data_IF_284862695690
#
_entry.id   IF_284862695690
#
_cell.length_a   1.000
_cell.length_b   1.000
_cell.length_c   1.000
_cell.angle_alpha   90.00
_cell.angle_beta   90.00
_cell.angle_gamma   90.00
#
_symmetry.space_group_name_H-M   'P 1'
#
loop_
_entity.id
_entity.type
_entity.pdbx_description
1 polymer ?
#
# COMPACT_ATOMS: atom_id res chain seq x y z
N UNK A 1 14.03 0.24 -12.82
CA UNK A 1 13.27 1.49 -12.21
C UNK A 1 12.11 1.33 -10.72
N UNK A 2 11.69 1.91 -10.61
CA UNK A 2 10.64 1.99 -8.92
C UNK A 2 9.35 2.06 -9.69
N UNK A 3 8.39 1.30 -9.04
CA UNK A 3 6.69 1.33 -9.41
C UNK A 3 6.61 1.51 -7.92
N UNK A 4 5.96 2.99 -7.64
CA UNK A 4 5.66 3.15 -5.99
C UNK A 4 3.73 3.33 -6.51
N UNK A 5 3.12 2.50 -5.77
CA UNK A 5 1.81 2.87 -5.91
C UNK A 5 1.39 2.83 -4.53
N UNK A 6 0.95 4.23 -4.23
CA UNK A 6 0.46 4.93 -3.24
C UNK A 6 -1.33 4.79 -3.33
N UNK A 7 -1.90 5.03 -2.09
CA UNK A 7 -3.12 4.84 -2.14
C UNK A 7 -3.28 4.69 -0.18
N UNK A 8 -4.70 4.80 0.22
CA UNK A 8 -5.37 4.87 1.14
C UNK A 8 -5.62 3.30 1.58
N UNK A 9 -5.49 2.70 3.11
CA UNK A 9 -6.16 1.73 3.20
C UNK A 9 -7.07 1.10 2.92
N UNK A 10 -7.55 -0.10 2.62
CA UNK A 10 -8.51 -0.74 1.66
C UNK A 10 -8.30 -0.22 0.03
N UNK A 11 -7.08 0.55 0.26
CA UNK A 11 -7.11 1.41 -1.69
C UNK A 11 -6.65 -0.14 -2.53
N UNK A 12 -6.00 -1.23 -2.28
CA UNK A 12 -5.63 -2.03 -3.21
C UNK A 12 -4.45 -2.31 -3.34
N UNK A 13 -3.00 -1.08 -2.78
CA UNK A 13 -2.24 -0.90 -3.62
C UNK A 13 -1.33 -2.66 -3.43
N UNK A 14 -1.14 -3.41 -2.36
CA UNK A 14 -0.58 -4.60 -2.17
C UNK A 14 -1.02 -5.76 -3.11
N UNK A 15 -2.46 -5.65 -3.30
CA UNK A 15 -3.17 -6.53 -4.33
C UNK A 15 -2.74 -6.04 -5.38
N UNK A 16 -2.44 -4.78 -6.15
CA UNK A 16 -2.03 -4.53 -7.38
C UNK A 16 -0.73 -4.88 -7.69
N UNK A 17 0.21 -4.67 -6.44
CA UNK A 17 1.57 -4.81 -6.36
C UNK A 17 1.76 -6.27 -6.95
N UNK A 18 1.46 -6.78 -6.08
CA UNK A 18 1.52 -8.44 -6.39
C UNK A 18 0.95 -9.12 -7.46
N UNK A 19 -0.25 -8.22 -8.17
CA UNK A 19 -1.01 -8.48 -9.59
C UNK A 19 0.18 -8.34 -10.84
N UNK A 20 0.81 -7.02 -10.40
CA UNK A 20 1.88 -6.68 -11.13
C UNK A 20 3.12 -8.12 -11.18
N UNK A 21 3.45 -7.88 -10.42
CA UNK A 21 4.54 -9.03 -9.94
C UNK A 21 4.13 -9.90 -10.12
N UNK A 22 3.15 -11.06 -10.62
CA UNK A 22 3.00 -12.19 -10.69
C UNK A 22 3.07 -12.16 -12.62
N UNK A 23 2.74 -11.23 -13.14
CA UNK A 23 3.14 -10.66 -14.54
C UNK A 23 3.39 -10.18 -15.28
N UNK A 24 4.61 -9.69 -14.26
CA UNK A 24 5.79 -9.51 -14.91
C UNK A 24 6.93 -10.11 -14.59
N UNK A 25 7.29 -11.07 -15.15
CA UNK A 25 8.65 -11.54 -14.60
C UNK A 25 9.87 -10.65 -14.34
N UNK A 26 10.24 -11.42 -13.31
CA UNK A 26 11.67 -10.52 -12.76
C UNK A 26 11.23 -9.00 -11.86
N UNK A 27 10.06 -8.52 -11.77
CA UNK A 27 9.75 -7.91 -11.05
C UNK A 27 10.08 -8.41 -9.84
N UNK A 28 10.04 -7.81 -8.64
CA UNK A 28 10.17 -7.50 -7.04
C UNK A 28 8.87 -6.98 -6.42
N UNK A 29 8.41 -7.39 -5.33
CA UNK A 29 7.67 -6.47 -4.43
C UNK A 29 8.48 -6.14 -3.58
N UNK A 30 9.04 -4.87 -2.75
CA UNK A 30 9.76 -4.23 -1.71
C UNK A 30 8.94 -3.23 -1.11
N UNK A 31 8.10 -3.91 0.41
CA UNK A 31 7.73 -3.32 0.88
C UNK A 31 7.87 -2.48 1.82
N UNK A 32 7.47 -1.42 1.88
CA UNK A 32 8.22 -0.27 3.31
C UNK A 32 7.53 -0.87 4.27
N UNK A 33 6.54 -0.94 4.40
CA UNK A 33 5.80 -1.05 5.51
C UNK A 33 6.87 -2.07 6.62
N UNK A 34 7.62 -2.56 5.86
CA UNK A 34 8.27 -3.82 6.82
C UNK A 34 9.73 -3.64 7.19
N UNK A 35 9.96 -2.23 6.88
CA UNK A 35 11.15 -1.50 7.78
C UNK A 35 10.42 -1.31 8.88
N UNK A 36 9.23 -0.44 8.31
CA UNK A 36 8.61 0.50 9.98
C UNK A 36 8.16 -0.90 10.94
N UNK A 37 7.87 -2.26 10.44
CA UNK A 37 7.64 -3.26 11.37
C UNK A 37 8.92 -3.57 12.26
N UNK A 38 10.13 -3.96 11.50
CA UNK A 38 11.23 -4.16 12.02
C UNK A 38 11.54 -3.02 12.88
N UNK A 39 10.84 -2.00 12.85
CA UNK A 39 11.40 -0.72 14.12
C UNK A 39 10.45 -0.70 15.17
N UNK A 40 9.37 -1.17 14.73
CA UNK A 40 8.23 -1.33 15.85
C UNK A 40 8.77 -2.32 16.71
N UNK A 41 9.61 -3.25 16.94
CA UNK A 41 9.77 -4.59 17.07
C UNK A 41 10.68 -3.96 17.78
N UNK A 42 11.95 -3.23 17.49
CA UNK A 42 12.97 -2.78 18.12
C UNK A 42 12.84 -1.83 18.80
N UNK A 43 11.50 -0.49 19.35
CA UNK A 43 11.09 0.01 20.30
C UNK A 43 10.23 -0.04 21.25
N UNK A 44 10.06 -0.23 22.37
CA UNK A 44 9.52 0.24 23.26
C UNK A 44 7.63 0.01 23.15
N UNK A 45 7.09 -0.41 23.62
CA UNK A 45 5.40 -0.32 22.74
C UNK A 45 5.11 0.91 23.16
N UNK A 46 4.94 1.47 24.00
CA UNK A 46 4.80 3.16 24.27
C UNK A 46 5.52 4.00 22.80
N UNK A 47 6.60 4.01 22.46
CA UNK A 47 7.06 4.78 21.80
C UNK A 47 7.12 4.30 20.07
N UNK A 48 6.00 3.58 19.75
CA UNK A 48 5.46 2.49 18.68
C UNK A 48 4.14 3.67 18.10
N UNK A 49 4.49 4.92 17.61
CA UNK A 49 3.24 5.40 17.03
C UNK A 49 3.48 5.01 15.82
N UNK A 50 3.06 6.33 14.56
CA UNK A 50 3.37 5.68 13.70
C UNK A 50 4.72 5.94 12.47
N UNK A 51 4.95 5.03 12.11
CA UNK A 51 6.83 4.32 12.17
C UNK A 51 7.68 5.70 10.95
N UNK A 52 6.22 6.32 10.46
CA UNK A 52 6.39 7.05 9.21
C UNK A 52 7.28 8.08 9.53
N UNK A 53 6.69 8.96 11.26
CA UNK A 53 7.06 10.44 11.51
C UNK A 53 8.91 9.68 12.06
N UNK A 54 9.39 8.23 12.10
CA UNK A 54 10.64 8.04 12.49
C UNK A 54 11.54 8.48 11.17
N UNK A 55 12.40 9.01 11.80
CA UNK A 55 13.43 9.24 10.30
C UNK A 55 14.36 8.22 10.25
N UNK A 56 14.36 6.92 10.63
CA UNK A 56 15.22 5.96 10.84
C UNK A 56 14.02 5.31 9.66
N UNK A 57 12.95 5.28 9.55
CA UNK A 57 11.98 4.57 8.94
C UNK A 57 12.50 4.86 7.17
N UNK A 58 12.36 6.43 7.35
CA UNK A 58 12.26 7.15 5.59
C UNK A 58 14.02 7.19 5.04
N UNK A 59 14.62 7.22 6.14
CA UNK A 59 16.15 7.01 5.41
C UNK A 59 16.12 5.36 5.40
N UNK A 60 15.89 4.64 6.11
CA UNK A 60 16.00 3.25 5.95
C UNK A 60 14.95 2.47 4.96
N UNK A 61 13.93 3.32 4.43
CA UNK A 61 13.37 2.91 3.36
C UNK A 61 13.97 3.35 1.84
N UNK A 62 14.76 4.35 1.78
CA UNK A 62 15.35 5.28 0.79
C UNK A 62 16.66 3.88 0.59
N UNK A 63 17.53 3.81 1.52
CA UNK A 63 18.63 2.98 1.68
C UNK A 63 18.10 1.35 1.18
N UNK A 64 17.57 0.87 1.65
CA UNK A 64 16.89 -0.86 1.23
C UNK A 64 15.82 -0.26 -0.21
N UNK A 65 15.38 0.30 -0.80
CA UNK A 65 15.19 0.95 -2.40
C UNK A 65 16.27 1.58 -2.99
N UNK A 66 17.03 1.57 -2.55
CA UNK A 66 18.10 2.39 -3.52
C UNK A 66 19.06 1.17 -3.47
N UNK A 67 19.68 -0.09 -2.69
CA UNK A 67 20.19 -0.89 -3.29
C UNK A 67 19.69 -2.14 -4.08
N UNK A 68 18.24 -2.02 -3.51
CA UNK A 68 17.35 -2.78 -4.96
C UNK A 68 17.64 -2.63 -6.00
N UNK A 69 17.09 -1.07 -6.28
CA UNK A 69 17.45 -0.72 -7.25
C UNK A 69 18.32 -0.70 -8.50
N UNK A 70 19.70 -0.41 -7.60
CA UNK A 70 20.73 -0.82 -8.09
C UNK A 70 21.50 -2.03 -8.31
N UNK A 71 21.16 -3.11 -7.62
CA UNK A 71 21.40 -4.45 -7.27
C UNK A 71 20.72 -5.19 -8.24
N UNK A 72 19.23 -4.75 -8.70
CA UNK A 72 18.14 -5.84 -9.30
C UNK A 72 18.03 -5.44 -10.68
N UNK A 73 17.90 -6.01 -11.72
CA UNK A 73 17.98 -5.64 -13.14
C UNK A 73 16.17 -6.08 -13.21
N UNK A 74 15.27 -5.86 -12.81
CA UNK A 74 13.52 -6.00 -12.89
C UNK A 74 13.23 -4.47 -12.55
N UNK A 75 12.04 -4.49 -12.52
CA UNK A 75 10.91 -3.71 -11.63
C UNK A 75 10.70 -3.95 -10.21
N UNK A 76 10.72 -3.07 -9.41
CA UNK A 76 10.83 -2.96 -7.76
C UNK A 76 9.80 -2.16 -7.61
N UNK A 77 8.75 -2.43 -7.02
CA UNK A 77 7.43 -2.43 -6.80
C UNK A 77 7.21 -2.24 -5.57
N UNK A 78 6.77 -1.10 -5.31
CA UNK A 78 6.44 -0.17 -3.69
C UNK A 78 5.25 0.14 -3.16
N UNK A 79 4.41 -1.16 -2.71
CA UNK A 79 2.99 -0.55 -2.41
C UNK A 79 3.43 0.32 -0.84
N UNK A 80 2.65 1.35 -0.43
CA UNK A 80 2.81 2.49 0.15
C UNK A 80 1.62 3.52 0.38
N UNK A 81 1.08 3.61 1.95
CA UNK A 81 0.27 4.77 2.13
C UNK A 81 1.00 6.05 2.37
N UNK A 82 1.60 7.16 1.95
CA UNK A 82 2.20 8.07 2.60
C UNK A 82 1.04 9.36 1.98
N UNK A 83 0.97 10.16 2.68
CA UNK A 83 0.23 11.37 2.59
C UNK A 83 0.70 12.70 3.33
N UNK A 84 1.75 12.45 3.75
CA UNK A 84 2.36 13.46 3.91
C UNK A 84 3.58 13.95 2.91
N UNK A 85 3.67 15.15 1.98
CA UNK A 85 4.31 15.67 1.12
C UNK A 85 5.86 15.33 1.93
N UNK A 86 6.14 16.08 2.88
CA UNK A 86 7.50 15.99 3.57
C UNK A 86 7.96 14.44 3.61
N UNK A 87 7.40 13.37 3.86
CA UNK A 87 7.80 11.98 3.88
C UNK A 87 7.87 11.52 2.68
N UNK A 88 7.05 11.97 1.98
CA UNK A 88 6.80 11.69 0.11
C UNK A 88 8.06 12.14 -0.42
N UNK A 89 8.37 13.60 -0.21
CA UNK A 89 10.04 13.68 -0.89
C UNK A 89 10.95 13.50 0.20
N UNK A 90 10.82 13.04 1.30
CA UNK A 90 12.14 12.37 1.61
C UNK A 90 12.54 10.60 1.51
N UNK A 91 11.16 10.33 0.99
CA UNK A 91 11.47 8.91 0.30
C UNK A 91 11.83 9.00 -0.96
N UNK A 92 10.66 8.84 -1.84
CA UNK A 92 10.20 8.74 -3.25
C UNK A 92 11.05 9.92 -3.80
N UNK A 93 11.00 11.59 -3.40
CA UNK A 93 11.60 12.45 -4.42
C UNK A 93 13.01 12.31 -3.92
N UNK A 94 13.75 11.34 -2.81
CA UNK A 94 15.24 11.03 -2.12
C UNK A 94 15.61 10.09 -3.58
N UNK A 95 14.84 9.23 -3.82
CA UNK A 95 15.16 8.30 -4.88
C UNK A 95 15.54 8.43 -6.29
N UNK A 96 13.97 9.63 -6.74
CA UNK A 96 14.51 10.50 -7.22
C UNK A 96 15.98 11.99 -7.94
N UNK A 97 16.22 12.00 -6.95
CA UNK A 97 17.29 12.47 -6.73
C UNK A 97 19.19 11.86 -6.71
N UNK A 98 18.76 10.69 -6.50
CA UNK A 98 19.96 9.81 -6.88
C UNK A 98 19.88 9.35 -8.53
N UNK A 99 18.82 9.64 -8.98
CA UNK A 99 18.90 8.96 -10.66
C UNK A 99 18.20 8.14 -10.92
N UNK A 100 17.19 7.08 -9.79
CA UNK A 100 16.62 6.36 -10.42
C UNK A 100 15.14 6.96 -11.25
N UNK A 101 14.73 5.77 -11.89
CA UNK A 101 13.49 6.11 -12.71
C UNK A 101 12.37 5.74 -11.57
N UNK A 102 11.63 6.81 -11.87
CA UNK A 102 10.47 6.78 -10.64
C UNK A 102 9.05 6.48 -11.41
N UNK A 103 8.28 5.82 -11.11
CA UNK A 103 6.82 5.52 -11.73
C UNK A 103 5.87 6.01 -10.31
N UNK A 104 5.22 6.84 -10.23
CA UNK A 104 4.16 6.85 -9.42
C UNK A 104 2.82 6.72 -9.69
N UNK A 105 2.15 6.28 -8.87
CA UNK A 105 0.75 6.01 -8.87
C UNK A 105 0.10 5.79 -7.77
N UNK A 106 -1.07 6.71 -7.59
CA UNK A 106 -1.95 7.05 -6.11
C UNK A 106 -3.14 6.07 -6.89
N UNK A 107 -3.48 5.06 -6.15
CA UNK A 107 -5.00 4.73 -6.36
C UNK A 107 -5.69 5.34 -4.87
N UNK A 108 -7.01 5.76 -5.74
CA UNK A 108 -8.14 6.48 -5.50
C UNK A 108 -9.13 5.30 -5.60
N UNK A 109 -10.16 5.84 -4.10
CA UNK A 109 -11.50 5.12 -4.12
C UNK A 109 -12.28 6.18 -3.53
N UNK A 110 -14.16 6.25 -3.12
CA UNK A 110 -14.52 6.55 -2.99
C UNK A 110 -14.97 5.92 -1.56
N UNK A 111 -14.75 6.95 -0.45
CA UNK A 111 -14.46 6.44 1.24
C UNK A 111 -15.92 5.42 1.44
N UNK A 112 -16.93 5.06 0.63
CA UNK A 112 -17.66 3.80 0.73
C UNK A 112 -17.06 2.93 0.67
N UNK A 113 -17.07 2.56 -1.25
CA UNK A 113 -15.67 1.78 -1.89
C UNK A 113 -14.72 1.45 -0.61
N UNK A 114 -13.90 2.22 -0.16
CA UNK A 114 -12.63 2.26 0.43
C UNK A 114 -13.35 1.16 1.92
N UNK A 115 -14.54 1.34 2.56
CA UNK A 115 -15.11 1.29 3.96
C UNK A 115 -15.57 -0.35 3.68
N UNK A 116 -16.11 -0.41 2.15
CA UNK A 116 -16.53 -1.48 1.91
C UNK A 116 -15.55 -2.76 1.84
N UNK A 117 -14.61 -2.02 1.23
CA UNK A 117 -13.50 -3.33 1.09
C UNK A 117 -12.77 -3.38 1.97
N UNK A 118 -12.98 -2.92 3.24
CA UNK A 118 -12.22 -3.00 4.59
C UNK A 118 -12.82 -4.02 5.22
N UNK A 119 -14.59 -3.96 5.16
CA UNK A 119 -15.15 -4.93 5.62
C UNK A 119 -14.92 -6.35 5.48
N UNK A 120 -14.73 -6.13 4.03
CA UNK A 120 -14.80 -7.53 3.07
C UNK A 120 -13.28 -8.37 3.12
N UNK A 121 -12.91 -7.73 3.62
CA UNK A 121 -11.02 -8.02 3.98
C UNK A 121 -10.92 -9.20 5.29
N UNK A 122 -12.18 -9.33 6.12
CA UNK A 122 -12.06 -9.62 7.30
C UNK A 122 -11.93 -8.99 8.91
N UNK A 123 -11.14 -7.68 8.18
CA UNK A 123 -10.66 -7.08 9.78
C UNK A 123 -11.70 -7.22 10.38
N UNK A 124 -13.04 -7.24 10.31
CA UNK A 124 -14.10 -7.30 11.41
C UNK A 124 -13.69 -9.52 11.77
N UNK A 125 -13.36 -9.85 11.20
CA UNK A 125 -13.21 -11.03 11.41
C UNK A 125 -12.01 -11.30 12.64
N UNK A 126 -10.93 -10.48 12.46
CA UNK A 126 -9.50 -9.97 12.82
C UNK A 126 -9.49 -9.45 13.97
N UNK A 127 -10.53 -8.86 14.05
CA UNK A 127 -10.81 -8.03 15.57
C UNK A 127 -11.74 -8.45 16.02
N UNK A 128 -12.51 -9.46 15.81
CA UNK A 128 -13.40 -10.36 16.44
C UNK A 128 -12.04 -11.38 17.13
N UNK A 129 -11.13 -12.18 16.67
CA UNK A 129 -10.49 -12.81 17.19
C UNK A 129 -9.09 -12.46 18.07
N UNK A 130 -8.74 -10.92 18.05
CA UNK A 130 -7.99 -10.03 18.95
C UNK A 130 -8.68 -10.02 20.16
N UNK A 131 -9.87 -10.29 20.34
CA UNK A 131 -10.25 -9.99 21.53
C UNK A 131 -11.62 -8.54 21.50
N UNK A 132 -11.06 -7.87 20.45
CA UNK A 132 -12.58 -7.10 20.60
C UNK A 132 -13.79 -7.59 19.89
N UNK A 133 -14.19 -7.71 21.59
CA UNK A 133 -15.21 -8.19 21.49
C UNK A 133 -16.64 -7.48 20.42
N UNK A 134 -17.34 -8.69 19.19
CA UNK A 134 -18.17 -8.42 18.18
C UNK A 134 -19.28 -8.25 19.31
N UNK A 135 -20.06 -6.71 20.57
CA UNK A 135 -21.00 -7.38 21.18
C UNK A 135 -20.85 -5.78 21.86
N UNK A 136 -19.80 -5.29 21.71
CA UNK A 136 -19.96 -4.14 22.44
C UNK A 136 -20.06 -3.00 21.35
N UNK A 137 -21.14 -2.52 20.99
CA UNK A 137 -21.41 -1.29 19.95
C UNK A 137 -20.29 -0.20 20.35
N UNK A 138 -19.22 0.13 19.25
CA UNK A 138 -17.89 0.89 19.20
C UNK A 138 -18.34 1.77 20.16
N UNK A 139 -17.13 2.39 20.90
CA UNK A 139 -17.79 3.55 21.58
C UNK A 139 -17.50 4.42 20.70
N UNK A 140 -18.47 5.54 20.91
CA UNK A 140 -19.00 7.08 19.85
C UNK A 140 -17.92 7.60 19.54
N UNK A 141 -16.55 7.68 20.06
CA UNK A 141 -15.65 8.57 19.49
C UNK A 141 -14.23 7.43 18.75
N UNK A 142 -14.30 6.67 18.81
CA UNK A 142 -13.32 5.48 17.72
C UNK A 142 -13.67 5.59 17.01
N UNK A 143 -14.83 5.18 16.22
CA UNK A 143 -15.59 5.14 14.85
C UNK A 143 -14.98 6.41 14.18
N UNK A 144 -15.63 7.97 14.43
CA UNK A 144 -15.72 9.08 14.29
C UNK A 144 -13.85 9.27 13.74
N UNK A 145 -13.02 8.69 14.60
CA UNK A 145 -11.47 8.81 14.75
C UNK A 145 -11.18 8.11 13.59
N UNK A 146 -11.27 6.68 13.22
CA UNK A 146 -10.81 6.63 12.46
C UNK A 146 -11.58 6.58 10.72
N UNK A 147 -12.64 7.08 10.95
CA UNK A 147 -13.18 7.31 9.65
C UNK A 147 -12.63 9.03 9.42
N UNK A 148 -12.86 10.23 10.23
CA UNK A 148 -11.81 11.28 9.94
C UNK A 148 -10.46 10.84 9.64
N UNK A 149 -9.52 10.13 10.17
CA UNK A 149 -8.64 9.84 9.44
C UNK A 149 -8.27 8.98 7.62
N UNK A 150 -9.62 8.48 7.67
CA UNK A 150 -9.79 7.91 6.01
C UNK A 150 -9.87 8.91 5.18
N UNK A 151 -10.59 9.69 5.74
CA UNK A 151 -10.90 11.04 5.35
C UNK A 151 -9.94 11.97 4.80
N UNK A 152 -9.09 12.24 6.13
CA UNK A 152 -8.03 13.10 6.03
C UNK A 152 -7.05 12.39 4.64
N UNK A 153 -6.71 11.10 5.14
CA UNK A 153 -6.42 10.36 4.08
C UNK A 153 -5.95 10.57 2.33
N UNK A 154 -7.46 10.35 2.22
CA UNK A 154 -8.51 10.49 0.90
C UNK A 154 -8.45 12.16 0.11
N UNK A 155 -8.78 12.90 1.32
CA UNK A 155 -8.13 14.16 0.82
C UNK A 155 -6.97 14.21 0.61
N UNK A 156 -5.75 13.84 1.37
CA UNK A 156 -4.68 14.46 1.02
C UNK A 156 -4.14 13.49 0.06
N UNK A 157 -3.93 12.41 -0.33
CA UNK A 157 -4.33 11.69 -1.73
C UNK A 157 -4.47 12.24 -2.61
N UNK A 158 -5.40 12.88 -2.75
CA UNK A 158 -6.21 13.53 -4.42
C UNK A 158 -5.56 15.09 -4.46
N UNK A 159 -4.65 15.45 -3.83
CA UNK A 159 -3.60 16.32 -3.95
C UNK A 159 -3.00 16.40 -5.05
N UNK A 160 -2.57 16.93 -6.29
CA UNK A 160 -1.60 17.31 -7.16
C UNK A 160 -0.15 16.34 -6.80
N UNK A 161 0.17 16.68 -5.89
CA UNK A 161 1.66 16.01 -5.28
C UNK A 161 1.87 14.79 -4.90
N UNK A 162 -0.09 14.09 -5.18
CA UNK A 162 0.37 12.53 -5.30
C UNK A 162 -0.21 12.38 -6.73
N UNK A 163 -0.14 12.82 -7.65
CA UNK A 163 -0.29 12.42 -9.07
C UNK A 163 0.40 11.24 -9.65
N UNK A 164 0.18 9.86 -10.64
CA UNK A 164 -0.71 9.89 -11.35
C UNK A 164 -1.92 9.45 -10.19
N UNK A 165 -3.08 9.95 -10.76
CA UNK A 165 -4.30 9.28 -9.81
C UNK A 165 -4.86 8.09 -10.51
N UNK A 166 -5.53 7.01 -9.79
CA UNK A 166 -6.16 5.71 -10.38
C UNK A 166 -7.31 5.49 -9.86
N UNK A 167 -8.88 5.80 -10.52
CA UNK A 167 -9.74 5.89 -9.37
C UNK A 167 -9.91 4.31 -9.57
N UNK A 168 -10.40 3.68 -8.57
CA UNK A 168 -10.83 2.10 -8.49
C UNK A 168 -11.56 2.00 -7.69
N UNK A 169 -12.71 2.72 -8.31
CA UNK A 169 -14.56 2.36 -7.58
C UNK A 169 -15.09 1.12 -8.36
N UNK A 170 -15.33 1.29 -9.96
CA UNK A 170 -14.97 0.52 -11.04
C UNK A 170 -14.15 -0.51 -12.00
N UNK A 171 -12.74 -0.60 -11.24
CA UNK A 171 -12.19 -1.21 -11.48
C UNK A 171 -11.88 -2.72 -10.80
N UNK A 172 -11.50 -4.29 -11.36
CA UNK A 172 -10.46 -4.67 -10.96
C UNK A 172 -9.10 -4.39 -10.30
N UNK A 173 -8.57 -5.62 -9.87
CA UNK A 173 -7.09 -5.32 -9.21
C UNK A 173 -6.75 -5.86 -10.74
N UNK A 174 -6.87 -6.77 -11.20
CA UNK A 174 -6.23 -7.19 -12.88
C UNK A 174 -6.06 -5.85 -13.58
N UNK A 175 -7.50 -5.44 -13.65
CA UNK A 175 -7.62 -3.86 -14.64
C UNK A 175 -6.79 -2.86 -14.36
N UNK A 176 -6.38 -2.59 -12.83
CA UNK A 176 -6.11 -1.18 -11.83
C UNK A 176 -4.45 -1.81 -12.71
N UNK A 177 -4.11 -3.34 -12.57
CA UNK A 177 -2.51 -3.34 -13.46
C UNK A 177 -2.31 -3.42 -14.11
N UNK A 178 -3.19 -4.03 -15.06
CA UNK A 178 -3.19 -3.63 -16.59
C UNK A 178 -3.01 -2.08 -16.97
N UNK A 179 -4.01 -0.69 -16.45
CA UNK A 179 -3.50 -0.03 -16.62
C UNK A 179 -2.57 1.07 -16.17
N UNK A 180 -2.03 0.68 -15.06
CA UNK A 180 -0.41 0.79 -14.34
C UNK A 180 0.61 0.63 -15.21
N UNK A 181 0.47 -0.78 -15.68
CA UNK A 181 1.80 -1.22 -16.79
C UNK A 181 1.54 -0.55 -17.82
N UNK A 182 0.63 0.20 -18.70
CA UNK A 182 0.24 0.90 -19.95
C UNK A 182 1.05 2.12 -19.36
N UNK A 183 1.00 2.89 -18.31
CA UNK A 183 1.16 3.99 -18.61
C UNK A 183 2.71 3.72 -17.55
N UNK A 184 3.13 2.86 -17.61
CA UNK A 184 4.93 2.95 -16.93
C UNK A 184 5.28 2.20 -18.03
N UNK A 185 4.87 2.16 -19.38
CA UNK A 185 5.79 1.84 -20.25
C UNK A 185 6.02 -0.35 -20.03
N UNK A 186 5.48 -0.95 -19.14
CA UNK A 186 5.27 -2.25 -18.59
C UNK A 186 5.12 -2.92 -19.87
N UNK A 187 4.74 -4.40 -19.91
CA UNK A 187 3.74 -5.35 -20.90
C UNK A 187 4.04 -6.42 -19.54
N UNK A 188 2.72 -6.67 -19.28
CA UNK A 188 1.77 -7.60 -18.56
C UNK A 188 1.48 -8.85 -19.59
N UNK A 189 2.46 -10.06 -18.89
CA UNK A 189 1.59 -11.50 -19.17
C UNK A 189 0.03 -11.25 -19.12
N UNK A 190 -0.50 -11.90 -20.21
CA UNK A 190 -2.21 -12.22 -19.84
C UNK A 190 -2.60 -12.82 -18.39
N UNK A 191 -3.38 -12.32 -17.69
CA UNK A 191 -4.61 -13.07 -16.65
C UNK A 191 -5.76 -14.07 -17.20
N UNK A 192 -4.37 -15.33 -16.90
CA UNK A 192 -5.22 -16.38 -17.53
C UNK A 192 -5.89 -17.06 -16.31
N UNK A 193 -5.60 -16.45 -15.24
CA UNK A 193 -6.43 -17.02 -13.95
C UNK A 193 -7.95 -16.66 -14.19
N UNK A 194 -9.03 -17.46 -13.54
CA UNK A 194 -10.29 -17.74 -13.75
C UNK A 194 -10.35 -17.13 -12.03
N UNK A 195 -11.54 -15.78 -12.12
CA UNK A 195 -12.15 -15.19 -10.92
C UNK A 195 -12.15 -15.50 -9.95
N UNK A 196 -12.44 -17.69 -9.18
CA UNK A 196 -12.28 -17.95 -7.90
C UNK A 196 -10.69 -18.12 -7.29
N UNK A 197 -10.32 -18.42 -8.59
CA UNK A 197 -8.18 -18.19 -8.19
C UNK A 197 -7.73 -16.91 -7.89
N UNK A 198 -8.09 -15.98 -8.32
CA UNK A 198 -7.52 -14.42 -8.36
C UNK A 198 -8.20 -13.65 -6.77
N UNK A 199 -9.23 -14.18 -6.62
CA UNK A 199 -10.29 -14.14 -5.14
C UNK A 199 -9.38 -15.06 -3.91
N UNK A 200 -9.33 -16.17 -3.87
CA UNK A 200 -8.00 -16.51 -3.10
C UNK A 200 -7.14 -16.25 -3.14
N UNK A 201 -6.40 -16.31 -3.75
CA UNK A 201 -4.98 -15.03 -3.34
C UNK A 201 -4.82 -14.27 -3.60
N UNK A 202 -5.67 -13.06 -3.59
CA UNK A 202 -6.10 -11.82 -3.05
C UNK A 202 -6.55 -11.85 -1.54
N UNK A 203 -7.44 -12.85 -0.98
CA UNK A 203 -7.36 -13.27 0.24
C UNK A 203 -6.04 -13.63 1.05
N UNK A 204 -4.92 -14.16 0.27
CA UNK A 204 -3.73 -14.99 0.88
C UNK A 204 -2.81 -13.49 1.02
N UNK A 205 -3.08 -12.78 0.02
CA UNK A 205 -1.93 -11.11 -0.01
C UNK A 205 -2.63 -10.87 0.88
N UNK A 206 -4.09 -10.23 1.25
CA UNK A 206 -4.44 -9.76 2.55
C UNK A 206 -4.10 -9.96 4.12
N UNK A 207 -4.09 -11.63 4.26
CA UNK A 207 -3.59 -12.10 5.64
C UNK A 207 -1.76 -11.90 5.54
N UNK A 208 -1.26 -12.01 4.75
CA UNK A 208 0.32 -11.52 5.23
C UNK A 208 0.28 -9.98 5.49
N UNK A 209 -0.18 -9.29 5.10
CA UNK A 209 -0.14 -7.84 5.48
C UNK A 209 -1.36 -7.24 6.93
N UNK A 210 -1.84 -8.57 7.42
CA UNK A 210 -1.87 -8.56 8.73
C UNK A 210 -1.16 -8.44 9.64
N UNK A 211 -0.75 -7.62 10.89
CA UNK A 211 -0.15 -7.32 11.95
C UNK A 211 0.04 -8.42 12.67
N UNK A 212 0.41 -9.39 13.04
CA UNK A 212 0.65 -10.29 13.88
C UNK A 212 1.68 -10.03 15.16
N UNK A 213 1.41 -8.40 15.70
CA UNK A 213 1.73 -8.10 16.63
C UNK A 213 1.33 -8.80 18.27
#
# INVERSE_FOLDING_TARGET
MLLWINGPFGGGKSQTAHEIRRRLPGSVVCDPEHVGFGLHRTLPPELRDDFQDLASWRQGVVEVLDLALTRHDGVVIAPMTVTEPRYFAETVGRLGELGHDIRHFTLLAERETVLRRLRERGLGRLLRRAGYAVGKRPRPGRESWAEARLDHCLERLAEPEFAEHLWTDRTTVPRTADRIAVLAGLTLRPNDEGALRTRIRQAGVALRHVRTD
#
